data_IF_191895859801
#
_entry.id   IF_191895859801
#
_cell.length_a   1.000
_cell.length_b   1.000
_cell.length_c   1.000
_cell.angle_alpha   90.00
_cell.angle_beta   90.00
_cell.angle_gamma   90.00
#
_symmetry.space_group_name_H-M   'P 1'
#
loop_
_entity.id
_entity.type
_entity.pdbx_description
1 polymer ?
#
# COMPACT_ATOMS: atom_id res chain seq x y z
N UNK A 1 -9.72 5.40 -4.15
CA UNK A 1 -9.70 4.50 -3.39
C UNK A 1 -11.00 4.48 -2.23
N UNK A 2 -11.20 5.50 -1.80
CA UNK A 2 -12.52 5.86 -0.81
C UNK A 2 -13.74 5.80 -1.70
N UNK A 3 -13.60 6.17 -3.00
CA UNK A 3 -14.89 6.02 -3.73
C UNK A 3 -15.38 4.77 -4.20
N UNK A 4 -14.28 4.01 -4.31
CA UNK A 4 -14.16 2.11 -4.75
C UNK A 4 -15.11 1.78 -3.11
N UNK A 5 -14.31 1.93 -1.87
CA UNK A 5 -15.04 1.38 -0.53
C UNK A 5 -16.82 1.84 -0.19
N UNK A 6 -17.12 3.08 -0.88
CA UNK A 6 -18.37 3.56 -1.05
C UNK A 6 -18.67 2.59 -2.11
N UNK A 7 -18.21 2.43 -3.27
CA UNK A 7 -19.44 1.63 -4.03
C UNK A 7 -19.52 -0.06 -3.87
N UNK A 8 -18.25 -0.59 -3.26
CA UNK A 8 -18.79 -1.61 -2.80
C UNK A 8 -19.28 -2.07 -1.67
N UNK A 9 -20.81 -2.74 -1.37
CA UNK A 9 -21.15 -3.09 -0.13
C UNK A 9 -20.19 -3.47 1.07
N UNK A 10 -19.20 -4.58 0.33
CA UNK A 10 -19.05 -5.39 1.20
C UNK A 10 -17.61 -4.52 1.97
N UNK A 11 -16.94 -3.48 1.12
CA UNK A 11 -15.88 -2.64 2.02
C UNK A 11 -16.71 -0.83 2.22
N UNK A 12 -17.76 -0.49 2.29
CA UNK A 12 -18.26 0.54 2.64
C UNK A 12 -18.10 1.20 3.96
N UNK A 13 -18.04 0.14 5.01
CA UNK A 13 -17.32 0.64 6.01
C UNK A 13 -15.83 0.90 6.20
N UNK A 14 -15.32 0.57 5.36
CA UNK A 14 -13.70 0.65 5.06
C UNK A 14 -13.54 2.34 5.86
N UNK A 15 -14.18 3.33 5.16
CA UNK A 15 -14.12 4.27 4.77
C UNK A 15 -14.34 5.55 6.51
N UNK A 16 -14.80 4.84 7.26
CA UNK A 16 -15.41 5.04 8.62
C UNK A 16 -14.10 4.57 9.79
N UNK A 17 -13.48 3.56 9.51
CA UNK A 17 -12.51 3.57 10.34
C UNK A 17 -11.34 4.24 10.59
N UNK A 18 -10.71 4.79 11.48
CA UNK A 18 -10.40 6.28 11.98
C UNK A 18 -8.78 6.24 12.26
N UNK A 19 -8.27 4.77 12.13
CA UNK A 19 -6.77 4.88 11.67
C UNK A 19 -6.90 3.83 10.43
N UNK A 20 -7.32 4.04 9.84
CA UNK A 20 -7.30 3.25 8.27
C UNK A 20 -7.35 4.47 7.14
N UNK A 21 -6.35 4.52 6.01
CA UNK A 21 -6.21 5.29 4.98
C UNK A 21 -6.37 5.21 4.03
N UNK A 22 -7.30 5.28 3.28
CA UNK A 22 -7.82 4.68 1.66
C UNK A 22 -7.57 5.76 1.08
N UNK A 23 -6.11 5.60 0.80
CA UNK A 23 -5.71 6.07 -0.03
C UNK A 23 -4.34 5.70 -0.88
N UNK A 24 -4.13 5.46 -2.10
CA UNK A 24 -2.64 4.76 -3.12
C UNK A 24 -1.63 5.32 -2.28
N UNK A 25 -0.48 4.54 -2.52
CA UNK A 25 0.97 4.57 -1.64
C UNK A 25 1.28 3.48 -1.96
N UNK A 26 0.70 2.33 -1.21
CA UNK A 26 1.14 0.95 -0.17
C UNK A 26 1.62 0.23 -1.10
N UNK A 27 2.60 -0.48 -0.79
CA UNK A 27 2.70 -1.69 -1.66
C UNK A 27 3.16 -2.95 -0.94
N UNK A 28 3.00 -4.55 -1.35
CA UNK A 28 3.01 -5.73 -0.36
C UNK A 28 4.49 -5.77 0.05
N UNK A 29 5.15 -6.01 1.01
CA UNK A 29 6.44 -6.81 1.44
C UNK A 29 6.33 -8.54 0.66
N UNK A 30 7.34 -9.28 -0.23
CA UNK A 30 7.03 -10.67 -0.32
C UNK A 30 8.36 -11.26 -0.17
N UNK A 31 8.60 -12.19 0.19
CA UNK A 31 9.53 -13.11 0.62
C UNK A 31 9.36 -14.59 0.02
N UNK A 32 9.57 -15.21 -1.24
CA UNK A 32 9.34 -15.58 -2.00
C UNK A 32 8.26 -15.39 -2.78
N UNK A 33 7.12 -16.23 -2.28
CA UNK A 33 5.84 -16.53 -3.08
C UNK A 33 5.10 -16.07 -1.76
N UNK A 34 5.68 -15.48 -0.51
CA UNK A 34 4.91 -15.17 0.46
C UNK A 34 4.62 -13.99 0.84
N UNK A 35 3.50 -13.33 0.66
CA UNK A 35 3.42 -11.75 1.54
C UNK A 35 3.51 -11.75 2.68
N UNK A 36 4.74 -11.22 3.41
CA UNK A 36 4.70 -11.02 4.42
C UNK A 36 4.76 -9.37 5.41
N UNK A 37 3.91 -9.02 4.44
CA UNK A 37 3.78 -7.24 5.02
C UNK A 37 3.21 -6.51 4.10
N UNK A 38 3.11 -5.37 4.65
CA UNK A 38 3.17 -3.71 3.09
C UNK A 38 4.03 -3.15 3.96
N UNK A 39 4.18 -2.13 3.22
CA UNK A 39 4.64 -0.81 3.39
C UNK A 39 4.21 0.25 2.50
N UNK A 40 3.85 1.22 2.89
CA UNK A 40 3.46 2.51 2.61
C UNK A 40 4.37 4.23 2.77
N UNK A 41 4.21 4.75 1.68
CA UNK A 41 5.10 5.99 1.34
C UNK A 41 3.62 7.36 1.80
N UNK A 42 3.92 8.11 1.83
CA UNK A 42 3.08 9.70 1.87
C UNK A 42 3.86 10.60 1.67
N UNK A 43 3.30 11.47 0.82
CA UNK A 43 4.35 12.94 0.40
C UNK A 43 4.99 13.07 -0.17
N UNK A 44 4.92 12.26 -1.57
CA UNK A 44 5.41 12.33 -2.73
C UNK A 44 5.02 13.15 -3.76
N UNK A 45 4.15 13.47 -3.80
CA UNK A 45 3.11 14.55 -4.24
C UNK A 45 1.94 13.52 -4.99
N UNK A 46 1.89 12.38 -4.64
CA UNK A 46 0.72 11.24 -5.39
C UNK A 46 1.32 9.73 -5.13
N UNK A 47 -0.12 9.12 -5.82
CA UNK A 47 -0.27 7.78 -4.97
C UNK A 47 0.90 7.03 -6.04
N UNK A 48 0.80 6.83 -6.72
CA UNK A 48 1.85 6.37 -8.33
C UNK A 48 3.32 7.37 -7.77
N UNK A 49 3.70 7.81 -7.38
CA UNK A 49 5.07 8.56 -6.14
C UNK A 49 5.30 7.93 -5.32
N UNK A 50 4.47 7.89 -4.11
CA UNK A 50 4.35 7.39 -3.25
C UNK A 50 4.81 5.60 -3.36
N UNK A 51 4.23 4.92 -4.44
CA UNK A 51 4.37 3.66 -4.38
C UNK A 51 6.01 3.34 -5.20
N UNK A 52 6.55 4.47 -5.81
CA UNK A 52 7.89 4.27 -6.27
C UNK A 52 8.37 4.49 -5.66
N UNK A 53 8.61 5.14 -4.40
CA UNK A 53 9.48 5.27 -3.33
C UNK A 53 9.27 4.17 -2.57
N UNK A 54 8.48 3.68 -1.99
CA UNK A 54 8.20 2.55 -1.77
C UNK A 54 8.57 1.42 -2.10
N UNK A 55 8.53 0.95 -3.46
CA UNK A 55 9.10 0.06 -4.08
C UNK A 55 10.93 -0.06 -4.04
N UNK A 56 11.56 1.59 -4.20
CA UNK A 56 13.18 2.00 -4.47
C UNK A 56 13.53 1.71 -2.88
N UNK A 57 12.75 1.60 -2.02
CA UNK A 57 12.86 1.34 -0.86
C UNK A 57 13.17 -0.34 -0.55
N UNK A 58 11.95 -1.28 -1.37
CA UNK A 58 12.14 -2.31 -1.04
C UNK A 58 13.64 -3.06 -1.57
N UNK A 59 13.66 -2.30 -3.13
CA UNK A 59 14.98 -2.43 -3.70
C UNK A 59 16.11 -2.92 -2.80
N UNK A 60 16.11 -1.62 -1.86
CA UNK A 60 17.34 -1.45 -1.15
C UNK A 60 17.53 -1.91 -0.20
N UNK A 61 16.73 -2.90 0.62
CA UNK A 61 16.81 -3.36 2.32
C UNK A 61 15.45 -4.65 2.11
N UNK A 62 15.50 -5.06 1.42
CA UNK A 62 15.03 -6.73 1.04
C UNK A 62 16.12 -7.47 0.65
N UNK A 63 16.22 -8.73 0.81
CA UNK A 63 17.25 -9.71 0.71
C UNK A 63 16.67 -9.98 -0.80
N UNK A 64 18.02 -10.29 -1.91
CA UNK A 64 17.63 -10.78 -3.09
C UNK A 64 16.94 -12.09 -2.71
N UNK A 65 16.30 -12.63 -3.45
CA UNK A 65 15.81 -14.08 -3.69
C UNK A 65 16.71 -14.62 -4.17
N UNK A 66 16.90 -15.95 -4.29
CA UNK A 66 17.65 -16.76 -4.89
C UNK A 66 16.31 -17.46 -6.10
#
# INVERSE_FOLDING_TARGET
>A
MADNARANPDSNNLNTVNDLLLIGGGVPLKFGNDVIGAIAAGGAGGAVQDEACALKAIEKVMPKQK
#
